data_IF_321285066541
#
_entry.id   IF_321285066541
#
_cell.length_a   1.000
_cell.length_b   1.000
_cell.length_c   1.000
_cell.angle_alpha   90.00
_cell.angle_beta   90.00
_cell.angle_gamma   90.00
#
_symmetry.space_group_name_H-M   'P 1'
#
loop_
_entity.id
_entity.type
_entity.pdbx_description
1 polymer ?
#
# COMPACT_ATOMS: atom_id res chain seq x y z
N UNK A 1 -5.91 -40.21 5.95
CA UNK A 1 -6.00 -39.00 5.74
C UNK A 1 -5.01 -37.94 4.49
N UNK A 2 -6.22 -37.58 3.95
CA UNK A 2 -5.43 -36.95 3.00
C UNK A 2 -4.98 -35.28 3.70
N UNK A 3 -3.72 -35.27 3.39
CA UNK A 3 -3.24 -34.36 3.50
C UNK A 3 -4.07 -33.00 2.81
N UNK A 4 -5.00 -32.10 3.41
CA UNK A 4 -4.94 -31.13 2.37
C UNK A 4 -3.85 -30.61 2.59
N UNK A 5 -3.85 -31.00 0.63
CA UNK A 5 -2.45 -29.74 0.26
C UNK A 5 -2.91 -28.11 0.32
N UNK A 6 -1.93 -27.82 1.12
CA UNK A 6 -2.07 -26.50 1.41
C UNK A 6 -2.10 -25.69 0.21
N UNK A 7 -2.76 -24.89 -0.48
CA UNK A 7 -2.64 -24.52 -1.94
C UNK A 7 -1.80 -23.32 -1.73
N UNK A 8 -0.66 -22.83 -2.73
CA UNK A 8 0.42 -22.15 -2.54
C UNK A 8 -0.27 -20.70 -2.74
N UNK A 9 0.27 -19.77 -1.35
CA UNK A 9 -0.02 -18.30 -1.10
C UNK A 9 0.60 -17.75 -1.67
N UNK A 10 0.50 -17.04 -2.93
CA UNK A 10 1.28 -15.73 -2.89
C UNK A 10 1.38 -14.62 -2.43
N UNK A 11 2.85 -14.07 -2.43
CA UNK A 11 2.84 -13.15 -1.64
C UNK A 11 3.24 -12.28 -2.53
N UNK A 12 1.94 -11.12 -2.43
CA UNK A 12 2.46 -10.05 -3.14
C UNK A 12 3.26 -8.19 -2.38
N UNK A 13 4.54 -8.33 -3.01
CA UNK A 13 5.07 -6.52 -2.34
C UNK A 13 4.64 -5.63 -3.51
N UNK A 14 4.17 -4.80 -2.95
CA UNK A 14 3.68 -3.53 -3.26
C UNK A 14 4.55 -2.25 -2.93
N UNK A 15 4.41 -1.01 -4.22
CA UNK A 15 4.92 -0.07 -3.44
C UNK A 15 6.37 -0.10 -5.09
N UNK A 16 6.18 1.06 -5.67
CA UNK A 16 6.86 1.88 -6.43
C UNK A 16 7.69 2.99 -6.18
N UNK A 17 7.67 3.12 -5.01
CA UNK A 17 8.34 4.28 -4.47
C UNK A 17 7.65 5.35 -3.59
N UNK A 18 8.50 6.50 -3.53
CA UNK A 18 7.86 8.06 -3.00
C UNK A 18 7.71 8.90 -3.50
N UNK A 19 6.70 10.11 -3.52
CA UNK A 19 7.07 11.02 -4.06
C UNK A 19 7.67 12.44 -3.66
N UNK A 20 8.44 12.26 -2.02
CA UNK A 20 9.21 12.65 -1.16
C UNK A 20 10.43 12.30 -1.36
N UNK A 21 11.09 11.33 -2.36
CA UNK A 21 12.23 11.35 -2.03
C UNK A 21 12.82 11.01 -3.75
N UNK A 22 13.90 10.91 -4.45
CA UNK A 22 14.39 10.31 -5.66
C UNK A 22 14.20 8.55 -5.79
N UNK A 23 14.32 7.98 -7.08
CA UNK A 23 14.47 6.62 -6.81
C UNK A 23 15.41 6.26 -6.40
N UNK A 24 15.89 5.11 -5.79
CA UNK A 24 16.94 3.92 -5.49
C UNK A 24 17.01 3.96 -7.23
N UNK A 25 18.56 3.71 -7.38
CA UNK A 25 18.73 2.87 -8.93
C UNK A 25 20.01 2.03 -7.92
N UNK A 26 19.81 0.53 -8.86
CA UNK A 26 21.06 -0.34 -8.96
C UNK A 26 22.80 0.07 -10.09
N UNK A 27 23.57 -0.39 -9.78
CA UNK A 27 24.59 0.01 -10.51
C UNK A 27 24.31 0.19 -11.68
N UNK A 28 23.65 -0.28 -12.43
CA UNK A 28 23.37 -0.52 -14.00
C UNK A 28 22.32 0.67 -14.27
N UNK A 29 21.76 1.80 -13.59
CA UNK A 29 21.23 2.64 -13.71
C UNK A 29 19.56 2.33 -13.59
N UNK A 30 18.66 1.19 -13.04
CA UNK A 30 17.65 0.56 -12.79
C UNK A 30 16.97 0.80 -11.60
N UNK A 31 16.07 1.24 -11.90
CA UNK A 31 14.88 2.23 -10.55
C UNK A 31 14.96 0.73 -9.50
N UNK A 32 15.22 0.19 -8.30
CA UNK A 32 14.75 -0.13 -7.50
C UNK A 32 13.58 0.12 -7.17
N UNK A 33 12.73 -0.02 -7.12
CA UNK A 33 11.05 -0.06 -6.17
C UNK A 33 11.43 -0.64 -5.09
N UNK A 34 10.75 -0.03 -4.32
CA UNK A 34 10.14 -0.91 -2.88
C UNK A 34 10.09 -2.37 -2.78
N UNK A 35 8.74 -2.85 -3.72
CA UNK A 35 8.21 -3.95 -3.78
C UNK A 35 9.29 -4.93 -4.17
N UNK A 36 10.34 -4.51 -5.34
CA UNK A 36 11.95 -5.09 -5.58
C UNK A 36 13.28 -5.26 -4.19
N UNK A 37 13.34 -4.52 -3.19
CA UNK A 37 13.55 -4.39 -2.42
C UNK A 37 12.69 -5.86 -1.59
N UNK A 38 11.40 -5.98 -0.99
CA UNK A 38 10.63 -6.64 -0.48
C UNK A 38 10.65 -8.02 -0.99
N UNK A 39 10.63 -8.10 -2.51
CA UNK A 39 10.83 -9.17 -2.66
C UNK A 39 12.02 -9.93 -2.06
N UNK A 40 13.32 -9.18 -2.92
CA UNK A 40 14.72 -9.55 -2.86
C UNK A 40 14.94 -10.26 -1.27
N UNK A 41 14.36 -9.61 -0.44
CA UNK A 41 14.22 -9.87 1.06
C UNK A 41 13.80 -10.96 1.51
N UNK A 42 12.58 -11.53 1.12
CA UNK A 42 11.98 -12.60 1.04
C UNK A 42 12.48 -13.79 0.27
N UNK A 43 13.19 -13.79 -0.68
CA UNK A 43 14.07 -14.61 -1.71
C UNK A 43 14.95 -15.10 -1.10
N UNK A 44 16.01 -14.16 -0.25
CA UNK A 44 16.67 -14.29 0.69
C UNK A 44 16.68 -14.93 1.87
N UNK A 45 15.40 -15.17 2.42
CA UNK A 45 14.58 -16.04 3.22
C UNK A 45 14.43 -17.31 2.93
N UNK A 46 14.23 -17.47 1.98
CA UNK A 46 13.84 -18.69 1.01
C UNK A 46 12.04 -19.00 0.66
N UNK A 47 11.78 -17.98 0.38
CA UNK A 47 10.43 -17.91 -0.34
C UNK A 47 10.78 -18.37 -1.76
N UNK A 48 9.22 -19.39 -1.85
CA UNK A 48 9.41 -19.17 -3.48
C UNK A 48 9.51 -18.54 -4.30
N UNK A 49 10.39 -18.16 -5.30
CA UNK A 49 10.20 -16.94 -6.40
C UNK A 49 9.06 -17.31 -7.23
N UNK A 50 8.14 -18.56 -7.15
CA UNK A 50 6.98 -18.58 -7.89
C UNK A 50 5.54 -17.87 -7.25
N UNK A 51 6.03 -17.91 -6.06
CA UNK A 51 5.12 -17.49 -5.10
C UNK A 51 4.92 -15.54 -5.30
N UNK A 52 5.84 -15.53 -5.33
CA UNK A 52 6.17 -13.69 -5.19
C UNK A 52 6.00 -12.62 -6.45
N UNK A 53 5.04 -12.02 -6.27
CA UNK A 53 4.89 -10.74 -7.03
C UNK A 53 4.75 -9.83 -6.69
N UNK A 54 5.16 -8.49 -7.63
CA UNK A 54 5.22 -7.33 -7.20
C UNK A 54 4.23 -6.61 -7.68
N UNK A 55 4.14 -5.15 -7.28
CA UNK A 55 3.11 -4.11 -8.12
C UNK A 55 4.38 -3.02 -7.35
N UNK A 56 4.42 -2.11 -8.80
CA UNK A 56 5.75 -1.32 -8.66
C UNK A 56 4.89 0.31 -9.00
N UNK A 57 3.57 0.46 -9.74
CA UNK A 57 2.81 1.60 -9.84
C UNK A 57 2.60 2.52 -8.81
N UNK A 58 2.34 2.04 -7.73
CA UNK A 58 1.71 2.67 -6.08
C UNK A 58 2.98 3.69 -5.77
N UNK A 59 2.66 4.91 -5.18
CA UNK A 59 3.82 5.65 -4.42
C UNK A 59 3.45 6.27 -3.37
N UNK A 60 2.53 5.41 -2.75
CA UNK A 60 1.95 5.77 -1.28
C UNK A 60 0.95 4.67 -0.96
N UNK A 61 0.43 4.89 0.30
CA UNK A 61 -0.61 3.97 0.59
C UNK A 61 -2.33 3.97 0.15
N UNK A 62 -2.24 4.85 -0.32
CA UNK A 62 -3.37 5.20 -1.19
C UNK A 62 -3.51 4.11 -2.46
N UNK A 63 -2.00 4.21 -3.04
CA UNK A 63 -1.71 3.93 -4.46
C UNK A 63 -1.59 2.05 -4.10
N UNK A 64 -1.34 1.66 -3.39
CA UNK A 64 -0.97 0.54 -2.76
C UNK A 64 -2.39 -0.60 -2.60
N UNK A 65 -3.48 0.28 -1.69
CA UNK A 65 -4.86 -0.39 -1.92
C UNK A 65 -5.32 -0.54 -3.31
N UNK A 66 -4.96 0.64 -4.22
CA UNK A 66 -6.22 0.78 -5.51
C UNK A 66 -4.84 0.05 -6.11
N UNK A 67 -3.93 -0.09 -6.34
CA UNK A 67 -3.22 -1.19 -7.56
C UNK A 67 -3.02 -2.59 -7.13
N UNK A 68 -3.04 -2.87 -6.28
CA UNK A 68 -3.37 -4.30 -5.30
C UNK A 68 -4.53 -4.46 -6.34
N UNK A 69 -5.72 -4.42 -5.99
CA UNK A 69 -6.89 -4.18 -6.23
C UNK A 69 -7.06 -4.31 -8.02
N UNK A 70 -6.68 -3.36 -8.62
CA UNK A 70 -6.76 -3.28 -9.88
C UNK A 70 -6.04 -4.60 -10.24
N UNK A 71 -4.79 -4.17 -9.99
CA UNK A 71 -3.81 -5.04 -11.41
C UNK A 71 -3.98 -7.10 -10.54
N UNK A 72 -3.96 -6.69 -9.70
CA UNK A 72 -3.73 -8.31 -9.02
C UNK A 72 -5.25 -8.63 -8.19
N UNK A 73 -5.73 -8.39 -7.44
CA UNK A 73 -7.08 -9.09 -6.96
C UNK A 73 -8.13 -9.45 -7.82
N UNK A 74 -8.35 -8.30 -8.21
CA UNK A 74 -9.55 -8.25 -9.47
C UNK A 74 -9.29 -9.50 -10.76
N UNK A 75 -8.06 -8.78 -10.91
CA UNK A 75 -8.06 -10.33 -12.53
C UNK A 75 -7.44 -11.78 -12.24
N UNK A 76 -7.13 -11.49 -10.95
CA UNK A 76 -6.30 -13.14 -10.57
C UNK A 76 -7.45 -13.88 -9.59
N UNK A 77 -8.72 -13.38 -9.03
CA UNK A 77 -10.02 -13.63 -8.59
C UNK A 77 -9.69 -13.53 -6.86
N UNK A 78 -8.75 -12.73 -6.34
CA UNK A 78 -8.34 -13.50 -4.94
C UNK A 78 -9.75 -12.73 -4.03
N UNK A 79 -9.84 -13.10 -3.07
CA UNK A 79 -11.18 -13.38 -2.28
C UNK A 79 -10.58 -13.32 -0.47
N UNK A 80 -9.48 -13.81 -0.17
CA UNK A 80 -8.80 -13.75 0.68
C UNK A 80 -7.65 -13.10 0.91
N UNK A 81 -7.83 -12.14 1.96
CA UNK A 81 -5.98 -11.45 2.02
C UNK A 81 -5.64 -11.33 2.94
N UNK A 82 -4.16 -11.63 3.16
CA UNK A 82 -3.54 -10.87 4.45
C UNK A 82 -3.15 -9.63 4.24
N UNK A 83 -3.34 -8.31 4.85
CA UNK A 83 -2.81 -7.34 4.53
C UNK A 83 -1.44 -6.98 5.67
N UNK A 84 -0.23 -6.96 5.63
CA UNK A 84 0.79 -7.12 6.33
C UNK A 84 1.19 -5.72 6.10
N UNK A 85 1.68 -5.05 6.96
CA UNK A 85 2.72 -3.48 7.40
C UNK A 85 2.83 -3.66 8.77
N UNK A 86 3.43 -2.79 8.90
CA UNK A 86 4.10 -1.84 10.32
C UNK A 86 2.85 -1.71 11.59
N UNK A 87 3.06 -1.76 13.06
CA UNK A 87 1.72 -1.74 13.55
C UNK A 87 1.54 -0.40 13.79
N UNK A 88 2.30 1.21 13.45
CA UNK A 88 2.14 2.39 13.34
C UNK A 88 1.08 2.59 12.32
N UNK A 89 1.55 1.84 10.96
CA UNK A 89 0.87 2.19 9.58
C UNK A 89 -0.18 0.91 9.56
N UNK A 90 -0.98 0.46 10.45
CA UNK A 90 -1.75 -0.43 10.33
C UNK A 90 -3.29 -0.09 10.49
N UNK A 91 -3.71 1.03 11.13
CA UNK A 91 -4.96 1.84 11.62
C UNK A 91 -5.27 2.33 10.20
N UNK A 92 -4.43 2.98 9.46
CA UNK A 92 -4.39 4.16 8.04
C UNK A 92 -4.57 2.68 7.05
N UNK A 93 -3.81 2.16 6.87
CA UNK A 93 -3.82 0.92 5.91
C UNK A 93 -5.26 0.41 5.73
N UNK A 94 -5.68 0.04 6.93
CA UNK A 94 -6.86 -1.13 7.22
C UNK A 94 -7.87 -0.07 6.35
N UNK A 95 -8.31 1.52 7.09
CA UNK A 95 -9.25 1.84 6.64
C UNK A 95 -9.08 2.37 4.85
N UNK A 96 -8.25 2.20 4.56
CA UNK A 96 -7.64 2.48 2.68
C UNK A 96 -8.34 1.31 2.09
N UNK A 97 -7.75 -0.10 2.27
CA UNK A 97 -7.99 -1.47 2.05
C UNK A 97 -9.47 -1.65 1.75
N UNK A 98 -9.69 -1.30 3.10
CA UNK A 98 -11.19 -1.45 3.95
C UNK A 98 -12.15 -0.97 2.61
N UNK A 99 -12.04 0.47 2.28
CA UNK A 99 -12.97 1.07 1.62
C UNK A 99 -12.81 1.23 0.29
N UNK A 100 -11.71 0.62 -0.04
CA UNK A 100 -11.42 0.33 -1.77
C UNK A 100 -12.03 -1.16 -1.86
N UNK A 101 -11.49 -2.45 -1.56
CA UNK A 101 -12.20 -3.35 -1.77
C UNK A 101 -13.56 -3.79 -0.95
N UNK A 102 -14.20 -2.90 -0.42
CA UNK A 102 -15.41 -2.68 0.02
C UNK A 102 -16.40 -2.18 -1.28
N UNK A 103 -16.01 -1.05 -1.74
CA UNK A 103 -16.63 0.04 -2.62
C UNK A 103 -16.38 -1.17 -4.09
N UNK A 104 -15.50 -2.03 -4.61
CA UNK A 104 -15.51 -2.69 -5.62
C UNK A 104 -16.05 -4.29 -5.04
N UNK A 105 -16.24 -4.41 -3.88
CA UNK A 105 -17.31 -5.65 -3.45
C UNK A 105 -18.76 -4.83 -3.84
N UNK A 106 -19.16 -4.10 -3.32
CA UNK A 106 -20.24 -3.28 -3.94
C UNK A 106 -20.64 -3.55 -5.05
N UNK A 107 -19.93 -2.32 -5.91
CA UNK A 107 -20.14 -2.35 -7.27
C UNK A 107 -19.91 -3.58 -7.94
N UNK A 108 -19.15 -4.08 -8.11
CA UNK A 108 -18.76 -5.46 -9.27
C UNK A 108 -19.29 -6.85 -8.77
N UNK A 109 -19.71 -7.32 -7.42
CA UNK A 109 -20.25 -8.06 -6.95
C UNK A 109 -21.55 -8.06 -6.16
N UNK A 110 -21.84 -6.97 -5.98
CA UNK A 110 -23.15 -6.58 -5.31
C UNK A 110 -23.07 -6.76 -3.63
N UNK A 111 -21.76 -7.33 -3.36
CA UNK A 111 -21.26 -7.74 -1.83
C UNK A 111 -20.28 -6.22 -1.15
N UNK A 112 -20.64 -6.00 -0.41
CA UNK A 112 -19.21 -4.79 0.44
C UNK A 112 -18.28 -5.87 0.86
N UNK A 113 -18.54 -7.75 1.47
CA UNK A 113 -17.88 -8.33 2.06
C UNK A 113 -17.31 -9.57 1.31
N UNK A 114 -17.61 -9.44 -0.23
CA UNK A 114 -16.84 -9.60 -0.94
C UNK A 114 -15.08 -10.58 -0.92
N UNK A 115 -14.41 -9.15 -0.36
CA UNK A 115 -13.31 -9.01 -0.08
C UNK A 115 -12.82 -9.68 1.19
N UNK A 116 -12.84 -10.78 1.92
CA UNK A 116 -12.13 -10.68 3.31
C UNK A 116 -10.81 -10.76 3.66
N UNK A 117 -10.47 -9.47 4.77
CA UNK A 117 -8.97 -9.16 4.57
C UNK A 117 -8.68 -9.39 5.84
N UNK A 118 -7.63 -9.78 6.21
CA UNK A 118 -7.17 -10.20 7.56
C UNK A 118 -5.88 -9.04 7.42
N UNK A 119 -5.76 -7.95 8.67
CA UNK A 119 -4.75 -6.90 8.83
C UNK A 119 -3.57 -7.77 9.82
N UNK A 120 -2.59 -7.95 9.60
CA UNK A 120 -1.60 -8.84 10.53
C UNK A 120 -0.05 -7.20 10.49
N UNK A 121 -0.23 -7.01 11.61
CA UNK A 121 0.43 -5.97 12.27
C UNK A 121 1.89 -6.70 12.47
N UNK A 122 3.08 -6.28 11.95
CA UNK A 122 4.56 -6.22 12.60
C UNK A 122 5.06 -5.39 13.92
N UNK A 123 5.23 -5.83 14.26
CA UNK A 123 5.67 -5.01 16.07
C UNK A 123 6.33 -3.79 15.73
N UNK A 124 6.47 -2.88 16.17
CA UNK A 124 7.70 -1.42 15.99
C UNK A 124 8.64 -1.48 17.07
N UNK A 125 8.81 -2.65 17.83
CA UNK A 125 9.90 -2.73 18.85
C UNK A 125 11.31 -2.65 18.00
N UNK A 126 11.95 -1.49 18.80
CA UNK A 126 13.20 -1.41 18.67
C UNK A 126 13.42 -0.96 17.01
N UNK A 127 12.74 -0.86 16.46
CA UNK A 127 12.93 -0.06 14.85
C UNK A 127 13.02 1.63 15.06
N UNK A 128 12.33 2.34 15.90
CA UNK A 128 12.45 3.90 16.37
C UNK A 128 12.78 4.33 17.51
N UNK A 129 13.43 5.12 17.78
CA UNK A 129 13.30 6.38 19.12
C UNK A 129 11.52 6.81 19.60
N UNK A 130 11.16 6.22 20.62
CA UNK A 130 9.91 6.52 20.67
C UNK A 130 9.27 8.30 20.69
N UNK A 131 9.78 8.96 20.95
CA UNK A 131 9.16 10.03 20.30
C UNK A 131 9.26 10.39 18.18
N UNK A 132 9.69 9.57 17.62
CA UNK A 132 9.42 9.33 16.70
C UNK A 132 8.84 8.56 15.88
N UNK A 133 8.48 7.46 17.45
CA UNK A 133 7.35 6.92 16.61
C UNK A 133 5.86 7.47 17.05
N UNK A 134 6.02 8.11 18.12
CA UNK A 134 4.95 8.73 18.61
C UNK A 134 4.07 10.06 16.94
N UNK A 135 5.61 10.89 16.60
CA UNK A 135 5.65 11.84 15.36
C UNK A 135 4.65 11.13 14.39
N UNK A 136 5.05 9.86 13.89
CA UNK A 136 4.57 9.01 13.12
C UNK A 136 3.00 8.65 13.00
N UNK A 137 2.99 7.87 14.42
CA UNK A 137 1.16 7.82 14.95
C UNK A 137 0.47 8.87 14.90
N UNK A 138 1.08 9.83 15.15
CA UNK A 138 -0.20 11.32 14.68
C UNK A 138 -0.07 11.42 13.46
N UNK A 139 1.01 11.70 12.65
CA UNK A 139 1.35 11.94 11.03
C UNK A 139 -0.20 10.34 10.25
N UNK A 140 0.24 9.13 11.26
CA UNK A 140 -0.61 8.56 10.03
C UNK A 140 -1.98 8.65 10.86
N UNK A 141 -2.44 9.07 11.92
CA UNK A 141 -4.04 8.86 12.62
C UNK A 141 -4.84 10.62 11.52
N UNK A 142 -3.58 11.50 11.50
CA UNK A 142 -3.93 12.40 10.89
C UNK A 142 -4.33 12.01 9.43
N UNK A 143 -3.58 11.55 8.43
CA UNK A 143 -3.47 10.66 7.17
C UNK A 143 -4.79 10.59 7.13
N UNK A 144 -5.05 9.39 8.08
CA UNK A 144 -5.77 8.55 7.81
C UNK A 144 -7.47 9.22 8.19
N UNK A 145 -7.63 10.25 8.98
CA UNK A 145 -8.83 10.93 8.97
C UNK A 145 -9.33 12.01 8.00
N UNK A 146 -7.81 12.24 7.14
CA UNK A 146 -7.85 13.13 5.70
C UNK A 146 -8.93 12.01 4.73
N UNK A 147 -8.58 10.70 4.94
CA UNK A 147 -8.74 9.89 3.76
C UNK A 147 -10.14 9.16 4.00
N UNK A 148 -10.92 9.27 5.57
CA UNK A 148 -11.98 9.39 5.59
C UNK A 148 -13.02 10.26 5.64
N UNK A 149 -12.54 11.20 5.34
CA UNK A 149 -13.36 12.55 4.45
C UNK A 149 -13.66 12.15 3.00
N UNK A 150 -12.49 11.97 2.33
CA UNK A 150 -12.39 11.78 1.03
C UNK A 150 -12.80 10.73 0.72
N UNK A 151 -12.62 9.41 1.31
CA UNK A 151 -13.50 8.00 0.51
C UNK A 151 -15.33 8.15 0.88
N UNK A 152 -15.85 9.13 1.64
CA UNK A 152 -17.05 9.19 2.16
C UNK A 152 -17.43 9.81 0.69
N UNK A 153 -16.93 10.57 -0.34
CA UNK A 153 -17.22 10.97 -1.28
C UNK A 153 -17.39 9.61 -2.55
N UNK A 154 -17.22 8.25 -1.82
CA UNK A 154 -16.93 7.37 -3.28
C UNK A 154 -18.17 6.38 -2.77
N UNK A 155 -19.04 6.58 -4.28
CA UNK A 155 -20.07 6.01 -4.41
C UNK A 155 -19.59 4.64 -5.55
N UNK A 156 -18.86 4.66 -6.14
CA UNK A 156 -18.15 3.72 -7.20
C UNK A 156 -16.62 4.03 -7.56
N UNK A 157 -16.10 2.95 -8.33
CA UNK A 157 -15.05 2.88 -8.50
C UNK A 157 -14.74 3.72 -9.44
N UNK A 158 -15.41 4.50 -10.49
CA UNK A 158 -14.88 5.63 -11.12
C UNK A 158 -15.16 7.01 -10.44
N UNK A 159 -15.77 6.98 -9.38
CA UNK A 159 -15.22 7.94 -8.48
C UNK A 159 -13.96 8.14 -7.62
N UNK A 160 -13.92 7.24 -7.61
CA UNK A 160 -12.09 7.13 -6.90
C UNK A 160 -11.23 6.93 -7.94
N UNK A 161 -11.52 6.66 -8.82
CA UNK A 161 -10.38 6.35 -10.21
C UNK A 161 -10.21 7.58 -10.86
N UNK A 162 -11.76 8.86 -10.71
CA UNK A 162 -11.69 10.10 -11.19
C UNK A 162 -10.63 11.01 -10.10
N UNK A 163 -10.75 10.53 -8.72
CA UNK A 163 -10.34 11.96 -7.89
C UNK A 163 -8.71 11.08 -7.65
N UNK A 164 -8.66 9.96 -8.18
CA UNK A 164 -7.12 9.35 -8.00
C UNK A 164 -6.74 10.14 -8.88
N UNK A 165 -6.95 10.33 -9.85
CA UNK A 165 -6.42 10.89 -11.33
C UNK A 165 -6.04 12.06 -11.92
N UNK A 166 -7.22 13.06 -10.67
CA UNK A 166 -7.70 14.60 -11.33
C UNK A 166 -6.79 15.21 -9.73
N UNK A 167 -6.78 14.57 -8.61
CA UNK A 167 -6.48 15.35 -7.12
C UNK A 167 -5.13 14.98 -6.53
N UNK A 168 -5.55 13.48 -6.52
CA UNK A 168 -4.36 13.17 -5.78
C UNK A 168 -2.92 13.04 -6.03
N UNK A 169 -2.16 13.96 -5.43
CA UNK A 169 -0.35 14.28 -5.32
C UNK A 169 0.31 13.05 -6.52
N UNK A 170 0.30 11.64 -6.35
CA UNK A 170 1.05 10.97 -7.11
C UNK A 170 0.45 10.57 -8.43
N UNK A 171 -1.02 10.62 -8.58
CA UNK A 171 -1.13 10.13 -9.64
C UNK A 171 -2.00 11.35 -10.72
N UNK A 172 -2.68 12.10 -10.08
CA UNK A 172 -2.82 13.56 -11.00
C UNK A 172 -1.93 14.18 -11.62
N UNK A 173 -1.90 14.18 -13.07
CA UNK A 173 -0.97 15.21 -14.07
C UNK A 173 -0.66 16.29 -13.47
N UNK A 174 -1.76 16.95 -13.33
CA UNK A 174 -1.89 18.36 -12.71
C UNK A 174 -0.80 18.49 -11.84
N UNK A 175 -0.54 17.83 -10.46
CA UNK A 175 0.42 17.76 -9.95
C UNK A 175 1.88 17.32 -10.07
N UNK A 176 2.50 16.29 -11.28
CA UNK A 176 3.52 16.01 -11.25
C UNK A 176 4.75 16.90 -10.84
N UNK A 177 4.95 18.34 -10.96
CA UNK A 177 6.18 19.26 -10.95
C UNK A 177 6.18 19.19 -9.49
N UNK A 178 4.79 18.71 -8.63
CA UNK A 178 5.21 18.63 -6.90
C UNK A 178 6.11 17.30 -6.65
N UNK A 179 6.38 16.33 -7.52
CA UNK A 179 6.88 15.41 -6.91
C UNK A 179 8.37 15.55 -6.92
N UNK A 180 9.16 15.28 -5.75
CA UNK A 180 10.13 15.40 -5.16
C UNK A 180 10.50 16.57 -4.64
N UNK A 181 9.12 17.15 -4.46
CA UNK A 181 9.62 18.48 -3.94
C UNK A 181 9.54 17.70 -2.44
N UNK A 182 10.35 18.90 -1.40
CA UNK A 182 10.72 18.52 -0.32
C UNK A 182 9.14 19.45 0.68
N UNK A 183 7.92 18.60 0.81
CA UNK A 183 6.86 19.13 1.29
C UNK A 183 7.25 19.13 3.20
N UNK A 184 8.16 17.85 3.65
CA UNK A 184 8.37 17.66 5.10
C UNK A 184 9.23 18.49 5.46
N UNK A 185 9.63 19.61 6.62
CA UNK A 185 10.52 20.28 6.63
C UNK A 185 10.95 19.93 8.28
N UNK A 186 10.43 18.66 8.79
CA UNK A 186 11.10 18.04 10.50
C UNK A 186 12.02 17.19 9.71
N UNK A 187 13.14 17.50 10.04
CA UNK A 187 14.08 16.93 9.65
C UNK A 187 14.59 15.24 10.42
N UNK A 188 14.05 15.49 11.60
CA UNK A 188 13.88 14.13 12.39
C UNK A 188 12.88 13.32 11.51
N UNK A 189 11.51 13.46 11.43
CA UNK A 189 10.52 13.25 10.23
C UNK A 189 10.84 12.30 9.18
N UNK A 190 11.47 13.52 8.33
CA UNK A 190 12.36 13.03 7.14
C UNK A 190 13.21 11.78 7.06
N UNK A 191 13.89 11.64 8.25
CA UNK A 191 15.28 10.71 8.47
C UNK A 191 13.95 9.27 8.62
N UNK A 192 12.88 9.70 9.24
CA UNK A 192 12.48 8.71 9.48
C UNK A 192 11.62 7.70 8.20
N UNK A 193 11.29 8.18 6.98
CA UNK A 193 10.78 7.76 5.33
C UNK A 193 12.15 7.11 4.71
#
# INVERSE_FOLDING_TARGET
MQRLQRRPVPILSLGGGTPHKGPYLDERGYVIHESTACARYLLDRGADPQLLLKEVSSYDTVGNAYFSLTIHALPAGWRRLAVVTSDFHMPRTASLFHAMYGLAGSELFGDPARFELLYVAASDVGIFDPAVLDIRKSKEAASREAWLRTAAGFNRMADLHQWLHSTHLCYAVSRQDEFGQQTITDPKLLASY
#
